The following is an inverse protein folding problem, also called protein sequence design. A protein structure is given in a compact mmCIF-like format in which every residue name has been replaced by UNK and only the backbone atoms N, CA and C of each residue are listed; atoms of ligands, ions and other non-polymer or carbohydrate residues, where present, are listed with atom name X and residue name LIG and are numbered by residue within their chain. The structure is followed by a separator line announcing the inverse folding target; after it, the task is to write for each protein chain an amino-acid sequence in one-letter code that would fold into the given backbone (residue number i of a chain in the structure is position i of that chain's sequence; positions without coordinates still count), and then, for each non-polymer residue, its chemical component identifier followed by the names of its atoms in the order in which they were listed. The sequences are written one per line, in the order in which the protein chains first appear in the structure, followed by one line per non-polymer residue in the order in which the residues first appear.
data_IF_689846515317
#
_entry.id   IF_689846515317
#
_cell.length_a   1.000
_cell.length_b   1.000
_cell.length_c   1.000
_cell.angle_alpha   90.00
_cell.angle_beta   90.00
_cell.angle_gamma   90.00
#
_symmetry.space_group_name_H-M   'P 1'
#
loop_
_entity.id
_entity.type
_entity.pdbx_description
1 polymer ?
#
# COMPACT_ATOMS: atom_id res chain seq x y z
N UNK A 1 -9.69 3.49 -15.03
CA UNK A 1 -11.25 3.50 -14.84
C UNK A 1 -11.32 2.81 -15.33
N UNK A 2 -12.75 1.55 -15.35
CA UNK A 2 -13.23 1.16 -16.19
C UNK A 2 -14.80 1.62 -15.85
N UNK A 3 -15.44 2.04 -17.35
CA UNK A 3 -16.59 2.40 -17.22
C UNK A 3 -17.90 1.41 -17.81
N UNK A 4 -18.10 0.62 -16.76
CA UNK A 4 -19.13 -0.69 -16.71
C UNK A 4 -20.45 0.11 -16.72
N UNK A 5 -21.23 0.26 -17.64
CA UNK A 5 -22.45 0.64 -17.63
C UNK A 5 -23.23 1.56 -19.05
N UNK A 6 -24.54 2.08 -19.09
CA UNK A 6 -24.90 2.48 -20.29
C UNK A 6 -25.37 3.34 -20.38
N UNK A 7 -24.21 4.84 -21.35
CA UNK A 7 -24.53 5.88 -21.04
C UNK A 7 -25.26 6.20 -22.18
N UNK A 8 -26.10 7.89 -22.26
CA UNK A 8 -26.61 8.29 -22.92
C UNK A 8 -26.13 9.76 -23.07
N UNK A 9 -25.36 10.58 -24.16
CA UNK A 9 -25.12 11.43 -23.96
C UNK A 9 -25.99 12.74 -24.75
N UNK A 10 -26.51 13.73 -24.29
CA UNK A 10 -27.23 14.53 -25.74
C UNK A 10 -26.71 15.55 -25.60
N UNK A 11 -26.45 16.42 -26.89
CA UNK A 11 -26.39 17.89 -27.21
C UNK A 11 -27.23 18.68 -27.22
N UNK A 12 -27.18 19.37 -26.33
CA UNK A 12 -28.46 20.33 -26.06
C UNK A 12 -27.72 21.74 -27.11
N UNK A 13 -27.96 22.10 -28.39
CA UNK A 13 -27.44 23.28 -29.07
C UNK A 13 -26.96 24.24 -27.67
N UNK A 14 -25.68 24.63 -28.23
CA UNK A 14 -25.02 25.72 -27.40
C UNK A 14 -23.91 24.78 -27.09
N UNK A 15 -23.55 24.25 -27.09
CA UNK A 15 -21.80 22.95 -26.45
C UNK A 15 -22.25 22.74 -25.19
N UNK A 16 -23.55 22.87 -24.50
CA UNK A 16 -23.71 21.90 -23.55
C UNK A 16 -24.27 20.57 -23.62
N UNK A 17 -23.52 19.65 -22.93
CA UNK A 17 -23.80 17.90 -23.73
C UNK A 17 -24.19 17.59 -22.08
N UNK A 18 -25.49 16.99 -22.27
CA UNK A 18 -25.85 16.45 -21.00
C UNK A 18 -25.53 14.70 -20.77
N UNK A 19 -24.85 14.10 -19.85
CA UNK A 19 -24.18 12.70 -19.67
C UNK A 19 -25.23 12.37 -18.65
N UNK A 20 -25.83 11.31 -19.33
CA UNK A 20 -26.48 10.79 -18.29
C UNK A 20 -26.11 8.91 -18.28
N UNK A 21 -25.85 8.09 -16.69
CA UNK A 21 -25.22 7.03 -16.79
C UNK A 21 -26.13 5.90 -15.92
N UNK A 22 -26.56 4.98 -16.18
CA UNK A 22 -27.06 3.80 -15.37
C UNK A 22 -26.73 3.25 -14.24
N UNK A 23 -25.62 3.46 -13.86
CA UNK A 23 -24.94 3.30 -12.69
C UNK A 23 -24.06 4.07 -11.60
N UNK A 24 -23.80 4.76 -10.91
CA UNK A 24 -22.49 5.65 -9.97
C UNK A 24 -21.41 5.09 -11.16
N UNK A 25 -20.55 6.26 -11.08
CA UNK A 25 -19.41 5.80 -11.15
C UNK A 25 -18.50 5.29 -9.80
N UNK A 26 -17.93 4.17 -9.73
CA UNK A 26 -17.58 3.54 -8.34
C UNK A 26 -16.82 4.32 -7.59
N UNK A 27 -17.03 4.96 -6.46
CA UNK A 27 -16.00 6.08 -5.11
C UNK A 27 -16.63 7.56 -5.58
N UNK A 28 -17.47 7.79 -6.52
CA UNK A 28 -17.90 8.74 -6.93
C UNK A 28 -19.26 9.26 -6.91
N UNK A 29 -20.05 8.56 -6.47
CA UNK A 29 -21.49 9.01 -6.26
C UNK A 29 -22.48 8.37 -7.23
N UNK A 30 -23.86 8.12 -6.74
CA UNK A 30 -24.82 8.40 -8.47
C UNK A 30 -25.24 10.00 -8.73
N UNK A 31 -24.69 10.39 -9.69
CA UNK A 31 -25.05 11.47 -10.34
C UNK A 31 -26.62 11.29 -10.84
N UNK A 32 -27.58 11.40 -10.52
CA UNK A 32 -28.79 11.08 -10.98
C UNK A 32 -29.52 12.01 -11.40
N UNK A 33 -29.15 13.52 -10.83
CA UNK A 33 -30.11 14.20 -11.43
C UNK A 33 -29.04 15.39 -11.77
N UNK A 34 -28.13 15.50 -12.43
CA UNK A 34 -27.21 16.81 -12.50
C UNK A 34 -26.56 16.09 -13.96
N UNK A 35 -27.07 16.60 -14.99
CA UNK A 35 -26.38 16.80 -16.29
C UNK A 35 -24.93 17.28 -16.22
N UNK A 36 -24.12 16.51 -16.12
CA UNK A 36 -22.70 17.56 -16.52
C UNK A 36 -22.19 17.93 -17.34
N UNK A 37 -22.56 19.57 -17.98
CA UNK A 37 -21.80 20.51 -18.52
C UNK A 37 -20.40 20.18 -18.86
N UNK A 38 -19.97 19.56 -20.08
CA UNK A 38 -18.67 20.01 -20.22
C UNK A 38 -18.04 21.76 -20.45
N UNK A 39 -16.76 21.66 -20.02
CA UNK A 39 -15.91 22.76 -20.16
C UNK A 39 -16.23 23.30 -21.63
N UNK A 40 -16.03 24.23 -21.92
CA UNK A 40 -15.93 24.97 -22.83
C UNK A 40 -14.02 24.63 -23.24
N UNK A 41 -13.70 24.92 -24.84
CA UNK A 41 -12.77 24.48 -24.98
C UNK A 41 -11.29 25.08 -24.45
N UNK A 42 -11.66 26.34 -24.37
CA UNK A 42 -10.31 27.60 -24.10
C UNK A 42 -10.40 26.81 -22.78
N UNK A 43 -11.46 26.99 -21.65
CA UNK A 43 -11.01 26.72 -19.88
C UNK A 43 -10.25 25.02 -20.01
N UNK A 44 -10.88 24.54 -20.63
CA UNK A 44 -10.48 22.69 -20.83
C UNK A 44 -9.00 22.58 -21.15
N UNK A 45 -8.86 23.59 -22.34
CA UNK A 45 -7.32 24.24 -22.35
C UNK A 45 -6.56 24.18 -21.30
N UNK A 46 -6.58 25.77 -20.93
CA UNK A 46 -6.36 26.59 -19.96
C UNK A 46 -6.47 25.54 -18.08
N UNK A 47 -7.32 24.33 -18.29
CA UNK A 47 -7.08 23.55 -16.80
C UNK A 47 -5.91 22.35 -17.34
N UNK A 48 -6.35 21.97 -18.72
CA UNK A 48 -4.81 20.98 -19.19
C UNK A 48 -3.34 21.42 -19.39
N UNK A 49 -3.36 22.88 -19.43
CA UNK A 49 -1.82 23.33 -19.91
C UNK A 49 -1.29 23.68 -17.71
N UNK A 50 -2.73 24.37 -16.98
CA UNK A 50 -2.32 24.17 -15.43
C UNK A 50 -1.94 22.98 -14.92
N UNK A 51 -2.28 21.84 -15.01
CA UNK A 51 -2.04 20.40 -14.57
C UNK A 51 -1.23 20.00 -15.31
N UNK A 52 -0.45 20.14 -16.25
CA UNK A 52 0.80 19.78 -17.39
C UNK A 52 1.73 20.99 -16.77
N UNK A 53 1.74 22.12 -16.45
CA UNK A 53 2.66 23.10 -16.52
C UNK A 53 2.90 23.12 -14.81
N UNK A 54 2.21 22.64 -13.67
CA UNK A 54 2.68 22.44 -12.61
C UNK A 54 3.79 21.76 -12.26
N UNK A 55 5.46 22.07 -12.69
CA UNK A 55 6.00 21.27 -12.62
C UNK A 55 6.67 22.13 -11.55
N UNK A 56 6.04 22.72 -10.68
CA UNK A 56 6.41 23.18 -9.49
C UNK A 56 6.68 22.02 -7.87
N UNK A 57 6.01 21.09 -8.40
CA UNK A 57 5.41 20.04 -7.38
C UNK A 57 6.33 18.80 -7.44
N UNK A 58 7.53 18.57 -8.21
CA UNK A 58 9.06 18.16 -7.92
C UNK A 58 9.72 18.20 -7.11
N UNK A 59 10.07 17.81 -6.16
CA UNK A 59 10.62 18.09 -4.45
C UNK A 59 12.60 17.95 -5.54
N UNK A 60 13.19 19.32 -5.58
CA UNK A 60 14.35 19.60 -6.17
C UNK A 60 15.10 18.15 -5.72
N UNK A 61 14.91 16.73 -4.65
CA UNK A 61 15.78 16.07 -4.68
C UNK A 61 15.26 15.35 -5.96
N UNK A 62 14.22 15.09 -6.71
CA UNK A 62 13.60 14.32 -7.76
C UNK A 62 14.27 14.38 -9.26
N UNK A 63 14.76 16.32 -8.96
CA UNK A 63 15.58 16.45 -10.10
C UNK A 63 17.00 16.41 -10.73
N UNK A 64 17.63 15.80 -9.34
CA UNK A 64 19.19 15.52 -9.38
C UNK A 64 19.12 13.87 -9.97
N UNK A 65 17.80 13.05 -9.54
CA UNK A 65 17.98 11.81 -10.41
C UNK A 65 17.36 12.10 -11.86
N UNK A 66 17.59 13.31 -12.24
CA UNK A 66 16.35 13.18 -13.88
C UNK A 66 17.44 13.26 -14.52
N UNK A 67 18.48 13.76 -14.49
CA UNK A 67 19.83 13.57 -15.46
C UNK A 67 20.54 12.54 -15.44
N UNK A 68 20.36 11.52 -15.12
CA UNK A 68 21.41 10.18 -15.00
C UNK A 68 20.60 8.88 -15.60
N UNK A 69 19.14 9.12 -16.30
CA UNK A 69 18.04 8.10 -16.49
C UNK A 69 17.08 8.49 -17.46
N UNK A 70 17.14 8.85 -18.95
CA UNK A 70 16.43 9.04 -20.09
C UNK A 70 16.02 7.89 -20.87
N UNK A 71 15.52 7.35 -19.85
CA UNK A 71 14.04 6.23 -20.54
C UNK A 71 13.12 6.85 -20.04
N UNK A 72 11.74 7.10 -20.83
CA UNK A 72 10.91 7.29 -20.53
C UNK A 72 10.00 6.07 -19.29
N UNK A 73 10.02 6.85 -18.30
CA UNK A 73 9.28 5.88 -16.88
C UNK A 73 8.05 6.59 -16.58
N UNK A 74 7.08 6.15 -15.76
CA UNK A 74 5.63 6.68 -16.63
C UNK A 74 5.01 7.58 -15.84
N UNK A 75 5.51 8.57 -16.01
CA UNK A 75 5.27 9.63 -15.49
C UNK A 75 4.03 10.94 -15.82
N UNK A 76 4.25 9.99 -17.42
CA UNK A 76 3.15 10.77 -18.78
C UNK A 76 1.58 9.76 -18.19
N UNK A 77 1.73 8.52 -17.71
CA UNK A 77 0.40 8.23 -17.17
C UNK A 77 -0.13 8.25 -16.19
N UNK A 78 0.88 8.98 -14.89
CA UNK A 78 0.27 9.43 -13.56
C UNK A 78 0.09 10.85 -13.57
N UNK A 79 0.66 11.56 -14.79
CA UNK A 79 -0.20 12.94 -15.39
C UNK A 79 -1.63 12.74 -16.18
N UNK A 80 -2.06 11.80 -16.80
CA UNK A 80 -2.85 11.94 -17.81
C UNK A 80 -3.87 10.87 -16.37
N UNK A 81 -3.62 10.38 -14.76
CA UNK A 81 -4.63 9.83 -13.92
C UNK A 81 -5.05 10.89 -13.59
N UNK A 82 -3.87 11.91 -12.97
CA UNK A 82 -4.34 13.16 -12.39
C UNK A 82 -4.98 13.86 -13.29
N UNK A 83 -5.09 14.15 -14.33
CA UNK A 83 -6.41 14.80 -15.27
C UNK A 83 -7.33 14.43 -15.20
N UNK A 84 -7.62 12.95 -15.45
CA UNK A 84 -9.05 12.30 -14.86
C UNK A 84 -9.53 12.50 -13.69
N UNK A 85 -8.25 12.04 -12.38
CA UNK A 85 -8.60 12.51 -11.41
C UNK A 85 -8.98 14.16 -10.82
N UNK A 86 -8.66 15.08 -11.35
CA UNK A 86 -9.21 16.44 -11.27
C UNK A 86 -10.84 16.43 -11.03
N UNK A 87 -11.48 16.39 -12.38
CA UNK A 87 -13.19 16.26 -12.49
C UNK A 87 -13.65 15.06 -13.09
N UNK A 88 -14.49 15.04 -12.93
CA UNK A 88 -15.64 13.98 -14.35
C UNK A 88 -15.97 15.24 -15.53
N UNK A 89 -16.13 16.51 -15.08
CA UNK A 89 -15.91 17.28 -16.42
C UNK A 89 -15.48 17.78 -17.21
N UNK A 90 -14.02 17.60 -16.46
CA UNK A 90 -13.20 17.61 -17.72
C UNK A 90 -12.81 16.79 -18.48
N UNK A 91 -12.78 14.97 -18.05
CA UNK A 91 -12.63 13.70 -18.58
C UNK A 91 -13.62 13.68 -19.50
N UNK A 92 -15.20 14.21 -19.09
CA UNK A 92 -16.19 14.38 -20.05
C UNK A 92 -16.10 15.07 -21.35
N UNK A 93 -15.38 16.45 -21.08
CA UNK A 93 -15.36 17.56 -22.05
C UNK A 93 -14.32 16.72 -23.13
N UNK A 94 -12.98 16.59 -22.52
CA UNK A 94 -12.02 15.94 -23.52
C UNK A 94 -12.46 14.91 -24.68
N UNK A 95 -13.69 13.56 -23.80
CA UNK A 95 -13.93 12.20 -24.44
C UNK A 95 -15.00 13.18 -25.70
N UNK A 96 -15.57 14.63 -25.02
CA UNK A 96 -16.76 14.97 -26.67
C UNK A 96 -15.54 15.47 -27.50
N UNK A 97 -14.75 16.25 -27.32
CA UNK A 97 -13.82 17.13 -28.40
C UNK A 97 -13.52 15.99 -29.16
N UNK A 98 -12.57 14.66 -28.47
CA UNK A 98 -12.16 13.36 -29.40
C UNK A 98 -13.08 13.20 -30.36
N UNK A 99 -14.04 12.95 -30.00
CA UNK A 99 -15.37 12.41 -30.51
C UNK A 99 -16.17 13.32 -31.93
N UNK A 100 -16.05 14.55 -31.45
CA UNK A 100 -16.67 15.48 -32.40
C UNK A 100 -15.03 15.84 -33.86
N UNK A 101 -13.95 15.92 -33.18
CA UNK A 101 -12.70 15.41 -34.02
C UNK A 101 -12.70 14.78 -35.37
N UNK A 102 -12.98 12.92 -34.42
CA UNK A 102 -13.38 12.02 -35.16
C UNK A 102 -14.99 11.91 -36.38
N UNK A 103 -15.66 12.77 -36.15
CA UNK A 103 -16.99 12.39 -36.50
C UNK A 103 -17.32 14.18 -37.40
N UNK A 104 -16.12 15.77 -37.09
CA UNK A 104 -16.04 16.11 -38.00
C UNK A 104 -14.89 16.24 -39.28
N UNK A 105 -14.73 14.73 -39.41
CA UNK A 105 -14.00 13.97 -40.53
C UNK A 105 -14.81 13.69 -41.71
N UNK A 106 -15.99 13.27 -40.84
CA UNK A 106 -17.07 12.88 -41.33
C UNK A 106 -18.47 13.69 -41.55
N UNK A 107 -18.43 14.18 -42.85
CA UNK A 107 -19.71 15.57 -42.98
C UNK A 107 -20.68 16.02 -41.64
N UNK A 108 -20.64 17.31 -42.21
CA UNK A 108 -21.62 18.24 -41.08
C UNK A 108 -23.07 17.31 -40.98
N UNK A 109 -23.68 17.12 -39.83
CA UNK A 109 -25.25 16.98 -39.19
C UNK A 109 -25.09 18.01 -38.23
N UNK A 110 -26.12 18.49 -38.93
CA UNK A 110 -27.31 19.60 -38.28
C UNK A 110 -28.97 19.10 -37.69
N UNK A 111 -28.69 18.21 -36.46
CA UNK A 111 -30.00 17.66 -35.69
C UNK A 111 -29.47 17.58 -34.21
N UNK A 112 -30.57 17.40 -33.22
CA UNK A 112 -30.17 17.03 -32.11
C UNK A 112 -30.02 15.40 -31.78
N UNK A 113 -28.56 15.14 -31.89
CA UNK A 113 -28.06 13.84 -32.19
C UNK A 113 -27.96 13.27 -30.22
N UNK A 114 -28.57 12.49 -30.21
CA UNK A 114 -28.79 11.52 -28.80
C UNK A 114 -27.83 10.53 -29.16
N UNK A 115 -26.72 10.48 -28.61
CA UNK A 115 -25.08 9.25 -28.39
C UNK A 115 -25.80 8.16 -27.37
N UNK A 116 -25.88 7.11 -27.44
CA UNK A 116 -25.79 6.39 -26.85
C UNK A 116 -24.68 5.00 -27.23
N UNK A 117 -24.32 4.89 -25.69
CA UNK A 117 -23.24 3.97 -26.20
C UNK A 117 -23.88 2.64 -25.55
N UNK A 118 -23.30 1.66 -26.05
CA UNK A 118 -22.97 0.30 -25.13
C UNK A 118 -22.36 -0.46 -24.96
N UNK A 119 -21.37 -1.17 -23.79
CA UNK A 119 -20.96 -2.34 -23.87
C UNK A 119 -19.78 -2.02 -24.30
N UNK A 120 -18.55 -1.40 -24.08
CA UNK A 120 -17.18 -1.43 -24.30
C UNK A 120 -17.12 -3.11 -24.56
N UNK A 121 -16.85 -3.96 -25.51
CA UNK A 121 -16.81 -5.50 -25.57
C UNK A 121 -15.50 -5.88 -24.56
N UNK A 122 -15.48 -6.62 -24.04
CA UNK A 122 -13.81 -6.43 -23.12
C UNK A 122 -12.88 -7.51 -23.89
N UNK A 123 -13.51 -8.23 -25.44
CA UNK A 123 -12.73 -9.03 -26.20
C UNK A 123 -12.24 -7.95 -27.59
N UNK A 124 -12.16 -6.57 -27.64
CA UNK A 124 -11.70 -6.22 -28.64
C UNK A 124 -10.82 -4.90 -28.49
N UNK A 125 -9.76 -4.58 -28.91
CA UNK A 125 -9.14 -3.66 -28.47
C UNK A 125 -9.21 -2.56 -29.24
N UNK A 126 -9.71 -1.31 -28.72
CA UNK A 126 -9.91 -0.42 -29.40
C UNK A 126 -8.64 0.64 -27.94
N UNK A 127 -7.95 0.86 -28.83
CA UNK A 127 -6.75 1.46 -28.13
C UNK A 127 -7.06 2.73 -28.01
N UNK A 128 -7.61 3.60 -27.00
CA UNK A 128 -8.05 4.74 -27.12
C UNK A 128 -6.53 5.56 -27.19
N UNK A 129 -6.64 6.30 -27.90
CA UNK A 129 -5.20 7.03 -28.39
C UNK A 129 -5.61 7.95 -27.12
N UNK A 130 -5.76 8.03 -26.20
CA UNK A 130 -5.78 9.71 -25.43
C UNK A 130 -4.97 10.97 -26.11
N UNK A 131 -3.71 10.94 -26.54
CA UNK A 131 -2.56 11.58 -27.19
C UNK A 131 -3.32 12.34 -28.28
N UNK A 132 -4.28 11.93 -28.96
CA UNK A 132 -5.56 12.48 -30.20
C UNK A 132 -6.00 13.51 -29.41
N UNK A 133 -7.03 13.03 -28.59
CA UNK A 133 -7.51 13.62 -27.78
C UNK A 133 -6.77 15.39 -27.44
N UNK A 134 -5.76 15.16 -26.26
CA UNK A 134 -4.96 16.40 -25.87
C UNK A 134 -4.60 16.59 -26.98
N UNK A 135 -3.94 16.58 -28.29
CA UNK A 135 -3.21 16.80 -29.29
C UNK A 135 -4.22 18.08 -29.71
N UNK A 136 -5.37 17.44 -29.89
CA UNK A 136 -7.11 18.72 -30.42
C UNK A 136 -7.15 19.55 -29.27
N UNK A 137 -6.92 19.28 -28.25
CA UNK A 137 -7.35 20.44 -27.12
C UNK A 137 -6.35 21.49 -27.09
N UNK A 138 -4.76 21.22 -27.21
CA UNK A 138 -3.70 21.80 -27.34
C UNK A 138 -2.90 21.80 -28.76
N UNK A 139 -3.11 22.10 -29.09
CA UNK A 139 -2.17 22.00 -30.75
C UNK A 139 -1.37 22.50 -30.45
N UNK A 140 -0.97 23.63 -30.47
CA UNK A 140 0.44 24.45 -29.82
C UNK A 140 1.74 23.43 -29.16
N UNK A 141 0.95 22.14 -28.44
CA UNK A 141 2.33 21.02 -28.10
C UNK A 141 2.82 19.95 -28.55
N UNK A 142 3.93 19.82 -28.67
CA UNK A 142 4.26 18.05 -29.49
C UNK A 142 3.83 16.64 -28.65
N UNK A 143 2.86 16.73 -28.66
CA UNK A 143 2.39 14.97 -27.95
C UNK A 143 2.66 14.12 -28.78
N UNK A 144 3.42 13.74 -29.64
CA UNK A 144 4.34 12.78 -30.44
C UNK A 144 5.06 11.98 -29.77
N UNK A 145 5.72 12.65 -28.70
CA UNK A 145 6.62 11.68 -28.04
C UNK A 145 5.36 11.20 -26.77
N UNK A 146 4.36 10.23 -26.25
CA UNK A 146 3.78 9.95 -25.54
C UNK A 146 2.81 8.65 -26.95
N UNK A 147 3.42 8.89 -28.00
CA UNK A 147 2.90 7.68 -29.05
C UNK A 147 3.32 6.57 -28.50
N UNK A 148 3.18 5.47 -28.46
CA UNK A 148 3.87 3.93 -28.53
C UNK A 148 4.85 3.95 -29.81
N UNK A 149 6.19 3.79 -29.72
CA UNK A 149 6.64 3.38 -30.44
C UNK A 149 7.46 4.38 -30.90
N UNK A 150 7.51 5.94 -30.77
CA UNK A 150 8.07 6.93 -31.49
C UNK A 150 9.57 6.54 -31.55
N UNK A 151 10.33 6.57 -32.65
CA UNK A 151 11.33 6.37 -32.47
C UNK A 151 12.17 7.72 -31.98
N UNK A 152 13.51 7.80 -30.76
CA UNK A 152 13.75 9.20 -30.57
C UNK A 152 15.18 8.92 -30.92
N UNK A 153 15.91 10.29 -31.42
CA UNK A 153 17.41 10.91 -32.47
C UNK A 153 18.13 10.15 -31.29
N UNK A 154 19.12 9.26 -32.08
CA UNK A 154 20.31 9.36 -31.19
C UNK A 154 20.79 10.17 -30.82
N UNK A 155 22.00 10.11 -29.06
CA UNK A 155 22.47 11.24 -29.12
C UNK A 155 23.96 11.16 -29.89
N UNK A 156 24.46 11.93 -30.00
CA UNK A 156 25.74 12.71 -30.76
C UNK A 156 26.75 12.42 -30.02
N UNK A 157 28.13 11.92 -30.23
CA UNK A 157 29.44 11.63 -29.83
C UNK A 157 29.92 13.09 -29.19
N UNK A 158 30.05 13.10 -28.37
CA UNK A 158 30.59 13.84 -27.22
C UNK A 158 32.46 14.25 -27.60
N UNK A 159 33.33 15.27 -28.24
CA UNK A 159 34.21 15.85 -27.83
C UNK A 159 35.01 15.33 -26.92
N UNK A 160 36.45 14.77 -26.93
CA UNK A 160 37.50 14.81 -26.60
C UNK A 160 38.30 16.41 -25.61
N UNK A 161 38.17 16.63 -24.38
CA UNK A 161 39.38 17.76 -24.24
C UNK A 161 40.15 17.06 -23.36
N UNK A 162 41.35 17.62 -23.32
CA UNK A 162 42.48 17.75 -22.69
C UNK A 162 43.20 18.48 -21.77
N UNK A 163 43.50 18.23 -20.70
CA UNK A 163 44.42 17.91 -20.08
C UNK A 163 44.46 17.68 -18.24
N UNK A 164 45.67 17.41 -17.89
CA UNK A 164 46.14 16.99 -16.49
C UNK A 164 46.29 18.18 -15.83
N UNK A 165 45.66 18.46 -14.47
CA UNK A 165 45.79 19.07 -13.36
C UNK A 165 46.18 18.69 -11.86
N UNK A 166 47.43 18.14 -11.06
CA UNK A 166 47.32 17.22 -10.54
C UNK A 166 46.95 17.81 -8.96
N UNK A 167 46.42 16.63 -8.26
CA UNK A 167 45.76 17.29 -7.08
C UNK A 167 46.67 17.41 -5.67
N UNK A 168 45.97 18.43 -4.83
CA UNK A 168 46.88 18.89 -3.76
C UNK A 168 46.68 17.68 -2.52
N UNK A 169 47.63 17.40 -1.92
CA UNK A 169 47.54 16.30 -0.63
C UNK A 169 46.93 16.88 0.50
N UNK A 170 46.15 15.91 0.98
CA UNK A 170 45.00 16.08 1.97
C UNK A 170 46.01 16.55 3.47
N UNK A 171 45.47 17.52 4.07
CA UNK A 171 46.21 17.81 5.57
C UNK A 171 45.31 17.07 6.78
N UNK A 172 45.81 16.11 7.36
CA UNK A 172 44.98 15.32 7.95
C UNK A 172 45.05 16.13 9.59
N UNK A 173 43.86 16.72 9.94
CA UNK A 173 43.77 17.16 11.14
C UNK A 173 43.16 16.34 12.23
N UNK A 174 43.98 14.97 12.75
CA UNK A 174 43.90 14.46 13.29
C UNK A 174 42.64 13.95 14.60
N UNK A 175 41.67 13.59 14.71
CA UNK A 175 40.96 13.39 15.92
C UNK A 175 41.44 12.01 16.33
N UNK A 176 41.93 12.06 17.48
CA UNK A 176 42.32 11.16 18.29
C UNK A 176 41.00 10.04 18.74
N UNK A 177 40.88 9.17 17.88
CA UNK A 177 39.71 7.68 17.88
C UNK A 177 40.49 7.17 18.92
N UNK A 178 40.06 6.83 20.08
CA UNK A 178 39.97 5.90 21.14
C UNK A 178 39.76 4.44 20.53
N UNK A 179 41.03 4.25 19.94
CA UNK A 179 40.80 2.18 19.83
C UNK A 179 39.49 1.78 20.73
N UNK A 180 39.03 0.96 19.64
CA UNK A 180 38.37 -0.02 20.72
C UNK A 180 38.99 -1.03 21.56
N UNK A 181 38.51 -1.84 22.53
CA UNK A 181 38.96 -2.17 23.37
C UNK A 181 40.03 -3.85 22.58
N UNK A 182 39.23 -4.11 21.46
CA UNK A 182 39.52 -5.67 20.54
C UNK A 182 41.15 -4.77 19.76
N UNK A 183 40.86 -3.52 19.29
CA UNK A 183 41.55 -2.80 18.47
C UNK A 183 42.81 -2.71 19.48
N UNK A 184 43.14 -2.65 20.50
CA UNK A 184 44.27 -2.07 21.44
C UNK A 184 45.09 -3.91 21.69
N UNK A 185 43.72 -4.65 22.30
CA UNK A 185 44.10 -6.12 22.31
C UNK A 185 44.63 -7.26 20.76
N UNK A 186 44.35 -6.64 19.97
CA UNK A 186 45.24 -6.71 18.94
C UNK A 186 46.59 -6.58 18.31
N UNK A 187 46.90 -4.93 18.54
CA UNK A 187 47.85 -4.35 18.50
C UNK A 187 49.05 -4.63 20.09
N UNK A 188 48.65 -5.17 21.02
CA UNK A 188 49.24 -5.77 21.81
C UNK A 188 49.53 -7.17 21.91
N UNK A 189 49.02 -8.13 21.07
CA UNK A 189 49.29 -9.18 20.14
C UNK A 189 50.49 -9.28 19.02
N UNK A 190 50.22 -8.53 18.28
CA UNK A 190 51.02 -7.77 17.05
C UNK A 190 52.91 -7.62 18.03
N UNK A 191 52.46 -6.46 19.04
CA UNK A 191 54.20 -6.10 19.87
C UNK A 191 54.53 -7.56 20.47
N UNK A 192 53.93 -8.10 20.71
CA UNK A 192 54.08 -9.51 21.89
C UNK A 192 54.74 -10.02 20.78
N UNK A 193 54.60 -10.44 19.78
CA UNK A 193 54.83 -11.23 18.51
C UNK A 193 55.80 -10.60 17.73
N UNK A 194 56.28 -9.42 17.77
CA UNK A 194 57.02 -8.68 17.03
C UNK A 194 58.54 -8.86 18.19
N UNK A 195 58.59 -9.31 19.19
CA UNK A 195 59.64 -9.44 20.61
C UNK A 195 59.71 -8.09 20.98
N UNK A 196 58.47 -6.76 20.55
CA UNK A 196 58.41 -5.63 21.57
C UNK A 196 58.58 -5.55 23.01
N UNK A 197 57.90 -6.11 23.19
CA UNK A 197 57.64 -6.40 24.43
C UNK A 197 58.30 -7.74 25.41
N UNK A 198 58.57 -7.78 26.15
CA UNK A 198 58.86 -8.89 27.02
C UNK A 198 57.63 -9.80 27.33
N UNK A 199 57.30 -10.86 27.48
CA UNK A 199 56.44 -11.74 27.71
C UNK A 199 56.04 -10.83 29.61
N UNK A 200 55.01 -10.15 29.76
CA UNK A 200 54.39 -10.23 31.22
C UNK A 200 54.50 -11.73 31.67
N UNK A 201 54.97 -12.10 32.88
CA UNK A 201 54.60 -13.44 33.52
C UNK A 201 53.26 -13.51 33.39
N UNK A 202 52.59 -14.82 32.83
CA UNK A 202 51.27 -14.88 32.68
C UNK A 202 50.42 -14.55 34.36
N UNK A 203 49.06 -14.03 34.39
CA UNK A 203 48.58 -13.50 35.64
C UNK A 203 48.83 -14.93 36.56
N UNK A 204 48.84 -14.90 37.83
CA UNK A 204 49.01 -16.57 38.77
C UNK A 204 48.01 -17.11 38.42
N UNK A 205 47.69 -18.27 37.66
CA UNK A 205 47.06 -18.66 37.44
C UNK A 205 45.84 -18.62 38.38
N UNK A 206 44.57 -18.07 38.52
CA UNK A 206 43.43 -18.04 39.36
C UNK A 206 43.09 -19.29 39.59
N UNK A 207 42.87 -20.00 40.78
CA UNK A 207 42.65 -21.30 40.92
C UNK A 207 41.39 -21.91 40.08
N UNK A 208 41.89 -22.73 39.33
CA UNK A 208 40.58 -23.70 38.33
C UNK A 208 38.99 -23.64 38.75
N UNK A 209 39.26 -23.96 40.00
CA UNK A 209 37.74 -24.79 40.75
C UNK A 209 36.99 -22.92 40.71
N UNK A 210 37.79 -21.80 40.72
CA UNK A 210 36.33 -20.86 40.40
C UNK A 210 36.00 -20.25 38.92
N UNK A 211 36.89 -20.62 37.79
CA UNK A 211 36.06 -20.57 36.61
C UNK A 211 35.53 -21.82 36.41
N UNK A 212 35.77 -22.90 36.71
CA UNK A 212 34.63 -24.45 36.79
C UNK A 212 33.74 -24.15 37.19
N UNK A 213 33.29 -22.99 38.20
CA UNK A 213 31.91 -22.93 38.97
C UNK A 213 31.08 -21.61 38.50
N UNK A 214 32.09 -20.68 37.56
CA UNK A 214 31.10 -20.07 37.16
C UNK A 214 30.96 -20.37 35.62
N UNK A 215 31.58 -21.44 35.16
CA UNK A 215 31.53 -22.26 34.39
C UNK A 215 29.92 -23.56 34.39
N UNK A 216 30.14 -23.57 35.33
CA UNK A 216 28.86 -24.57 35.76
C UNK A 216 27.47 -23.57 35.90
N UNK A 217 27.35 -22.70 36.23
CA UNK A 217 26.25 -21.70 36.66
C UNK A 217 25.74 -21.18 35.31
N UNK A 218 26.67 -20.99 34.31
CA UNK A 218 25.94 -20.49 33.02
C UNK A 218 25.19 -21.40 32.52
N UNK A 219 26.07 -22.41 32.50
CA UNK A 219 25.92 -23.80 31.48
C UNK A 219 24.19 -24.45 32.73
N UNK A 220 23.85 -24.02 33.30
CA UNK A 220 23.08 -24.35 34.36
C UNK A 220 21.49 -23.09 34.26
N UNK A 221 21.99 -22.35 34.26
CA UNK A 221 21.10 -20.76 33.63
C UNK A 221 20.66 -20.98 32.41
N UNK A 222 21.40 -21.42 31.45
CA UNK A 222 21.11 -21.87 29.95
C UNK A 222 20.15 -23.08 29.96
N UNK A 223 20.29 -23.64 30.17
CA UNK A 223 19.84 -25.36 30.41
C UNK A 223 18.19 -24.70 30.67
N UNK A 224 18.39 -24.16 32.31
CA UNK A 224 16.60 -23.94 32.87
C UNK A 224 15.86 -22.86 31.85
N UNK A 225 16.59 -22.04 31.24
CA UNK A 225 16.06 -21.25 30.30
C UNK A 225 15.99 -22.02 28.72
N UNK A 226 16.31 -22.80 28.66
CA UNK A 226 16.06 -23.78 27.27
C UNK A 226 14.74 -24.47 27.52
N UNK A 227 14.81 -25.66 28.77
CA UNK A 227 13.47 -25.85 29.39
C UNK A 227 12.35 -24.89 29.84
N UNK A 228 12.10 -23.45 30.19
CA UNK A 228 11.72 -22.82 30.19
C UNK A 228 10.98 -22.56 28.51
N UNK A 229 11.88 -22.49 27.68
CA UNK A 229 11.25 -21.94 26.81
C UNK A 229 11.08 -23.37 25.49
N UNK A 230 11.25 -24.63 25.61
CA UNK A 230 10.73 -25.64 24.73
C UNK A 230 9.56 -25.77 24.68
N UNK A 231 8.37 -25.24 25.95
CA UNK A 231 7.06 -25.53 25.93
C UNK A 231 6.72 -24.44 24.16
N UNK A 232 7.16 -23.39 24.75
CA UNK A 232 6.63 -21.94 23.96
C UNK A 232 7.37 -22.36 22.44
N UNK A 233 8.71 -23.14 22.44
CA UNK A 233 9.01 -23.41 21.10
C UNK A 233 8.28 -24.84 20.42
N UNK A 234 7.59 -25.68 20.90
CA UNK A 234 6.72 -26.76 20.65
C UNK A 234 5.58 -26.06 20.26
N UNK A 235 4.91 -25.37 21.02
CA UNK A 235 3.90 -24.81 20.78
C UNK A 235 4.16 -23.69 19.32
N UNK A 236 5.44 -23.13 19.19
CA UNK A 236 5.18 -22.85 18.14
C UNK A 236 5.10 -23.18 16.46
N UNK A 237 6.02 -24.23 16.85
CA UNK A 237 6.65 -25.66 15.97
C UNK A 237 5.41 -25.99 15.46
N UNK A 238 4.07 -26.44 16.59
CA UNK A 238 2.73 -26.59 16.11
C UNK A 238 2.18 -26.21 15.46
N UNK A 239 1.53 -24.75 15.89
CA UNK A 239 1.36 -24.21 15.33
C UNK A 239 1.94 -23.85 14.04
N UNK A 240 2.94 -23.36 13.56
CA UNK A 240 3.96 -23.82 11.93
C UNK A 240 3.31 -24.79 11.21
N UNK A 241 3.51 -25.98 11.96
CA UNK A 241 2.99 -27.38 11.48
C UNK A 241 1.71 -27.61 11.01
N UNK A 242 0.49 -26.79 11.49
CA UNK A 242 -1.09 -26.69 11.60
C UNK A 242 -0.71 -26.01 10.28
N UNK A 243 -0.34 -24.27 10.31
CA UNK A 243 0.04 -23.33 9.37
C UNK A 243 0.20 -24.11 8.00
N UNK A 244 1.40 -24.95 7.94
CA UNK A 244 1.49 -25.37 6.89
C UNK A 244 0.79 -26.59 5.93
N UNK A 245 -0.19 -27.52 7.10
CA UNK A 245 -0.89 -28.20 6.55
C UNK A 245 -1.99 -27.63 5.74
N UNK A 246 -2.49 -26.18 6.58
CA UNK A 246 -3.95 -25.54 5.90
C UNK A 246 -3.42 -24.76 4.46
N UNK A 247 -2.16 -24.54 4.37
CA UNK A 247 -1.71 -24.03 3.35
C UNK A 247 -1.56 -25.43 2.10
N UNK A 248 -1.74 -26.61 2.19
CA UNK A 248 -2.15 -27.43 1.28
C UNK A 248 -3.74 -27.64 1.13
N UNK A 249 -4.25 -27.13 1.55
CA UNK A 249 -5.59 -27.52 1.40
C UNK A 249 -5.60 -26.74 -0.23
N UNK A 250 -6.16 -27.35 -1.05
CA UNK A 250 -6.61 -26.75 -2.22
C UNK A 250 -6.99 -25.14 -2.10
N UNK A 251 -6.90 -24.12 -2.86
CA UNK A 251 -7.55 -23.07 -2.69
C UNK A 251 -8.69 -22.63 -2.84
N UNK A 252 -9.65 -23.64 -3.47
CA UNK A 252 -11.05 -23.93 -3.14
C UNK A 252 -11.84 -23.87 -2.23
N UNK A 253 -10.95 -24.29 -0.69
CA UNK A 253 -11.64 -24.58 0.34
C UNK A 253 -11.53 -23.38 1.46
N UNK A 254 -10.18 -22.46 1.23
CA UNK A 254 -10.24 -21.54 2.44
C UNK A 254 -11.27 -21.08 2.44
N UNK A 255 -11.54 -20.40 3.82
CA UNK A 255 -12.87 -19.67 4.02
C UNK A 255 -12.17 -18.87 5.19
N UNK A 256 -12.51 -17.69 5.65
CA UNK A 256 -12.34 -16.57 6.46
C UNK A 256 -12.28 -17.46 8.06
N UNK A 257 -11.54 -17.89 8.90
CA UNK A 257 -11.86 -17.84 10.39
C UNK A 257 -12.32 -17.16 11.53
N UNK A 258 -13.20 -16.51 11.61
CA UNK A 258 -13.63 -15.86 12.89
C UNK A 258 -13.51 -16.65 14.66
N UNK A 259 -12.50 -16.44 15.28
CA UNK A 259 -11.99 -17.06 16.23
C UNK A 259 -13.10 -16.78 17.54
N UNK A 260 -13.96 -18.16 18.10
CA UNK A 260 -14.90 -18.11 19.06
C UNK A 260 -14.39 -18.02 20.52
N UNK A 261 -12.87 -17.60 20.52
CA UNK A 261 -12.41 -17.60 21.86
C UNK A 261 -12.62 -16.50 22.69
N UNK A 262 -13.37 -16.52 23.88
CA UNK A 262 -13.19 -15.03 24.46
C UNK A 262 -12.25 -14.18 24.94
N UNK A 263 -11.59 -13.32 24.48
CA UNK A 263 -10.47 -12.28 24.02
C UNK A 263 -11.25 -10.90 25.02
N UNK A 264 -11.16 -10.77 26.96
CA UNK A 264 -11.91 -9.78 27.39
C UNK A 264 -10.80 -8.98 27.04
N UNK A 265 -9.04 -8.68 26.66
CA UNK A 265 -8.42 -8.10 26.24
C UNK A 265 -7.98 -6.90 25.54
N UNK A 266 -8.64 -7.59 24.13
CA UNK A 266 -9.13 -7.22 22.58
C UNK A 266 -10.44 -5.99 22.87
N UNK A 267 -10.95 -6.83 23.63
CA UNK A 267 -12.55 -6.07 23.74
C UNK A 267 -12.41 -4.78 24.35
N UNK A 268 -11.52 -5.22 25.96
CA UNK A 268 -11.27 -3.48 26.28
C UNK A 268 -10.51 -2.39 25.77
N UNK A 269 -9.60 -3.15 25.15
CA UNK A 269 -8.95 -2.45 24.09
C UNK A 269 -9.68 -1.24 23.25
N UNK A 270 -10.37 -1.75 22.59
CA UNK A 270 -11.33 -1.05 21.82
C UNK A 270 -12.70 -0.35 22.41
N UNK A 271 -12.93 -0.57 23.73
CA UNK A 271 -13.87 0.36 24.43
C UNK A 271 -12.57 1.39 25.02
N UNK A 272 -11.68 1.15 25.30
CA UNK A 272 -10.36 2.25 25.31
C UNK A 272 -9.74 3.15 24.53
N UNK A 273 -10.41 2.69 23.21
CA UNK A 273 -10.18 3.70 21.82
C UNK A 273 -10.10 5.09 22.50
N UNK A 274 -8.49 6.03 21.97
CA UNK A 274 -8.95 7.54 22.15
C UNK A 274 -9.87 7.68 20.76
N UNK A 275 -10.64 8.71 21.79
CA UNK A 275 -11.70 9.54 20.65
C UNK A 275 -10.75 10.68 20.08
N UNK A 276 -11.40 11.46 19.18
CA UNK A 276 -10.63 12.71 18.29
C UNK A 276 -10.09 13.40 19.01
N UNK A 277 -10.39 13.54 20.41
CA UNK A 277 -9.73 14.53 21.54
C UNK A 277 -8.40 13.83 22.22
N UNK A 278 -8.02 12.03 21.53
CA UNK A 278 -6.82 11.45 22.34
C UNK A 278 -7.10 11.26 23.25
N UNK A 279 -8.38 11.59 23.95
CA UNK A 279 -8.78 11.05 25.42
C UNK A 279 -9.66 9.49 25.22
N UNK A 280 -9.56 9.02 25.95
CA UNK A 280 -10.14 7.59 25.95
C UNK A 280 -11.72 8.36 26.23
N UNK A 281 -13.04 8.10 25.65
CA UNK A 281 -14.46 8.66 26.28
C UNK A 281 -15.03 7.50 27.25
N UNK A 282 -14.47 6.28 27.02
CA UNK A 282 -14.70 5.47 27.89
C UNK A 282 -14.15 5.21 29.15
N UNK A 283 -14.53 5.67 30.20
CA UNK A 283 -13.76 5.05 31.90
C UNK A 283 -12.91 3.60 31.92
N UNK A 284 -12.28 3.62 32.47
CA UNK A 284 -12.14 2.10 32.50
C UNK A 284 -12.65 0.95 33.46
N UNK A 285 -13.18 1.83 34.54
CA UNK A 285 -14.22 0.73 35.29
C UNK A 285 -15.63 0.83 34.24
N UNK A 286 -16.17 1.41 33.57
CA UNK A 286 -17.09 1.43 32.48
C UNK A 286 -16.85 0.69 31.29
N UNK A 287 -15.27 0.12 30.89
CA UNK A 287 -14.55 -0.50 29.84
C UNK A 287 -15.59 -2.30 30.64
N UNK A 288 -14.85 -2.46 31.50
CA UNK A 288 -15.02 -3.90 32.51
C UNK A 288 -16.61 -4.10 32.37
N UNK A 289 -17.65 -3.52 32.81
CA UNK A 289 -19.17 -3.32 32.70
C UNK A 289 -19.12 -3.65 30.85
N UNK A 290 -19.00 -3.06 30.38
CA UNK A 290 -19.41 -3.33 29.05
C UNK A 290 -18.73 -4.72 28.07
N UNK A 291 -17.44 -5.32 28.46
CA UNK A 291 -16.92 -6.35 28.35
C UNK A 291 -17.83 -7.25 28.89
N UNK A 292 -18.36 -7.35 30.23
CA UNK A 292 -19.16 -8.20 30.44
C UNK A 292 -20.79 -8.49 29.55
N UNK A 293 -20.67 -7.27 29.64
CA UNK A 293 -22.47 -7.00 28.62
C UNK A 293 -22.49 -7.59 27.03
N UNK A 294 -21.08 -6.98 26.37
CA UNK A 294 -20.65 -8.04 25.47
C UNK A 294 -20.30 -9.03 25.16
N UNK A 295 -19.90 -9.47 26.30
CA UNK A 295 -19.72 -11.05 26.14
C UNK A 295 -21.32 -12.04 26.27
N UNK A 296 -22.21 -11.36 27.27
CA UNK A 296 -23.44 -11.82 26.79
C UNK A 296 -24.23 -11.62 25.88
N UNK A 297 -23.51 -10.79 25.20
CA UNK A 297 -24.32 -10.72 24.04
C UNK A 297 -23.66 -11.72 23.03
N UNK A 298 -22.90 -12.63 23.10
CA UNK A 298 -22.03 -13.17 22.13
C UNK A 298 -21.24 -13.08 21.24
N UNK A 299 -20.78 -11.83 21.89
CA UNK A 299 -18.95 -11.33 21.18
C UNK A 299 -17.75 -11.54 22.09
N UNK A 300 -17.21 -12.30 21.26
CA UNK A 300 -16.29 -13.13 22.36
C UNK A 300 -14.91 -12.12 22.05
N UNK A 301 -14.93 -11.18 21.02
CA UNK A 301 -13.54 -10.94 20.90
C UNK A 301 -13.88 -9.49 19.56
N UNK A 302 -12.61 -8.62 19.07
CA UNK A 302 -12.95 -7.28 18.17
C UNK A 302 -13.20 -8.32 16.60
N UNK A 303 -13.29 -9.56 16.59
CA UNK A 303 -13.71 -9.39 14.98
C UNK A 303 -15.30 -9.63 15.22
N UNK A 304 -15.33 -10.24 15.88
CA UNK A 304 -16.98 -10.54 16.38
C UNK A 304 -17.62 -9.15 16.53
N UNK A 305 -16.83 -8.29 17.27
CA UNK A 305 -17.52 -6.63 17.56
C UNK A 305 -17.26 -5.94 16.28
N UNK A 306 -16.29 -6.13 15.09
CA UNK A 306 -15.81 -5.24 13.79
C UNK A 306 -17.20 -5.97 13.33
N UNK A 307 -18.21 -6.52 12.94
CA UNK A 307 -19.17 -6.83 12.21
C UNK A 307 -20.55 -6.71 12.81
N UNK A 308 -20.32 -6.11 13.97
CA UNK A 308 -22.12 -5.38 14.56
C UNK A 308 -22.38 -4.21 14.17
N UNK A 309 -23.32 -3.92 13.90
CA UNK A 309 -24.48 -2.54 13.80
C UNK A 309 -24.35 -1.91 15.31
N UNK A 310 -23.84 -0.62 14.77
CA UNK A 310 -23.43 0.07 16.42
C UNK A 310 -25.14 0.91 17.15
N UNK A 311 -25.72 1.02 16.26
CA UNK A 311 -26.92 0.85 17.22
C UNK A 311 -27.65 -0.09 17.41
N UNK A 312 -27.40 -1.61 16.88
CA UNK A 312 -27.60 -2.95 17.94
C UNK A 312 -26.65 -2.63 19.10
N UNK A 313 -25.83 -2.47 18.75
CA UNK A 313 -24.55 -2.64 20.09
C UNK A 313 -24.74 -1.96 21.02
N UNK A 314 -24.98 -0.56 20.87
CA UNK A 314 -26.02 0.40 21.51
C UNK A 314 -27.02 0.45 22.36
N UNK A 315 -27.98 -0.60 21.94
CA UNK A 315 -29.27 -1.05 22.16
C UNK A 315 -28.85 -2.13 23.46
N UNK A 316 -27.50 -2.80 23.41
CA UNK A 316 -27.80 -3.69 24.57
C UNK A 316 -27.50 -2.75 25.66
N UNK A 317 -26.79 -1.88 26.04
CA UNK A 317 -26.42 -1.34 27.09
C UNK A 317 -27.64 -0.97 28.36
N UNK A 318 -27.58 -0.70 29.63
CA UNK A 318 -27.87 -0.13 30.29
C UNK A 318 -29.28 0.83 29.81
N UNK A 319 -30.40 1.17 30.27
CA UNK A 319 -31.37 2.20 30.16
C UNK A 319 -30.40 3.01 30.89
N UNK A 320 -30.50 4.90 30.31
CA UNK A 320 -29.88 5.45 30.79
C UNK A 320 -28.19 5.75 31.24
N UNK A 321 -27.70 4.66 29.92
CA UNK A 321 -26.31 4.78 30.18
C UNK A 321 -25.56 5.86 29.40
N UNK A 322 -24.77 5.99 29.59
CA UNK A 322 -24.10 7.63 29.35
C UNK A 322 -23.47 7.15 27.72
N UNK A 323 -22.66 6.52 27.59
CA UNK A 323 -22.26 5.71 26.28
C UNK A 323 -22.99 6.10 25.37
N UNK A 324 -22.63 6.91 24.29
CA UNK A 324 -23.73 7.09 23.11
C UNK A 324 -23.64 6.13 21.58
N UNK A 325 -24.89 6.17 20.61
CA UNK A 325 -23.90 5.69 19.21
C UNK A 325 -22.82 5.62 18.77
N UNK A 326 -22.36 6.83 19.01
CA UNK A 326 -21.02 7.33 18.59
C UNK A 326 -19.81 6.53 19.04
N UNK A 327 -20.19 6.26 20.76
CA UNK A 327 -18.94 5.48 21.35
C UNK A 327 -19.25 4.16 20.36
N UNK A 328 -20.37 3.62 20.26
CA UNK A 328 -20.31 2.05 19.92
C UNK A 328 -19.81 2.15 18.60
N UNK A 329 -20.08 3.44 17.77
CA UNK A 329 -19.50 3.55 16.33
C UNK A 329 -17.76 3.29 16.50
N UNK A 330 -17.26 4.27 17.40
CA UNK A 330 -15.66 4.20 17.47
C UNK A 330 -15.19 3.24 17.77
N UNK A 331 -16.00 2.10 18.78
CA UNK A 331 -15.65 1.17 19.16
C UNK A 331 -15.84 0.02 17.82
N UNK A 332 -17.25 -0.21 17.44
CA UNK A 332 -16.49 -0.76 16.12
C UNK A 332 -15.80 -0.75 15.14
N UNK A 333 -15.94 0.79 15.09
CA UNK A 333 -14.46 1.27 13.74
C UNK A 333 -13.00 1.24 14.27
N UNK A 334 -12.66 0.70 15.61
CA UNK A 334 -11.27 0.75 16.29
C UNK A 334 -11.20 -0.88 15.78
N UNK A 335 -12.19 -1.49 16.38
CA UNK A 335 -12.43 -3.27 16.00
C UNK A 335 -11.90 -3.66 14.35
N UNK A 336 -12.59 -2.84 13.67
CA UNK A 336 -12.80 -3.26 12.13
C UNK A 336 -11.37 -2.59 11.59
N UNK A 337 -10.86 -1.87 12.65
CA UNK A 337 -9.36 -1.46 12.23
C UNK A 337 -8.36 -2.60 12.54
N UNK A 338 -8.95 -3.24 13.37
CA UNK A 338 -7.67 -4.04 14.41
C UNK A 338 -7.67 -5.47 13.21
N UNK A 339 -8.86 -5.83 13.37
CA UNK A 339 -9.28 -6.86 12.31
C UNK A 339 -8.74 -6.36 11.04
N UNK A 340 -8.75 -5.55 10.45
CA UNK A 340 -8.04 -5.79 8.81
C UNK A 340 -6.92 -6.33 8.97
N UNK A 341 -5.97 -6.24 10.26
CA UNK A 341 -4.83 -6.08 10.05
C UNK A 341 -4.68 -7.67 9.81
N UNK A 342 -5.14 -8.73 10.92
CA UNK A 342 -5.60 -10.16 11.11
C UNK A 342 -6.10 -10.58 9.93
N UNK A 343 -6.79 -9.88 9.36
CA UNK A 343 -7.46 -10.38 7.92
C UNK A 343 -6.15 -10.84 6.48
N UNK A 344 -6.21 -9.54 6.85
CA UNK A 344 -4.46 -9.36 5.76
C UNK A 344 -3.63 -10.48 6.35
N UNK A 345 -3.19 -10.83 7.22
CA UNK A 345 -2.32 -11.63 8.00
C UNK A 345 -2.96 -12.90 7.74
N UNK A 346 -3.91 -13.70 7.73
CA UNK A 346 -4.73 -14.64 7.62
C UNK A 346 -4.33 -14.98 6.29
N UNK A 347 -4.65 -13.85 4.79
CA UNK A 347 -4.68 -13.90 3.83
C UNK A 347 -3.41 -14.31 3.28
N UNK A 348 -2.66 -13.75 3.52
CA UNK A 348 -1.12 -14.18 3.60
C UNK A 348 -0.22 -14.61 4.32
N UNK A 349 -1.04 -15.81 4.99
CA UNK A 349 -0.61 -17.00 5.80
C UNK A 349 0.38 -16.89 6.33
N UNK A 350 0.28 -15.52 7.77
CA UNK A 350 0.42 -14.95 8.45
C UNK A 350 2.64 -14.49 8.26
N UNK A 351 2.67 -14.16 6.84
CA UNK A 351 3.45 -13.76 6.49
C UNK A 351 3.92 -11.88 6.09
N UNK A 352 4.25 -11.61 7.34
CA UNK A 352 4.41 -9.95 7.75
C UNK A 352 5.37 -8.90 6.62
N UNK A 353 6.78 -9.69 6.11
CA UNK A 353 7.31 -9.15 5.40
C UNK A 353 6.37 -9.00 3.66
N UNK A 354 5.22 -9.93 3.48
CA UNK A 354 4.51 -9.72 2.43
C UNK A 354 3.59 -8.74 2.52
N UNK A 355 2.72 -8.30 3.55
CA UNK A 355 2.11 -6.97 4.37
C UNK A 355 2.64 -5.86 3.99
N UNK A 356 4.04 -6.17 4.72
CA UNK A 356 5.08 -5.15 4.66
C UNK A 356 5.06 -4.26 3.03
N UNK A 357 5.57 -5.50 2.15
CA UNK A 357 6.06 -5.07 0.98
C UNK A 357 4.72 -4.54 0.04
N UNK A 358 3.74 -5.18 0.46
CA UNK A 358 2.13 -4.91 -0.08
C UNK A 358 1.92 -3.54 -0.06
N UNK A 359 2.05 -3.08 1.04
CA UNK A 359 1.58 -2.09 1.72
C UNK A 359 2.07 -0.62 1.24
N UNK A 360 3.69 -0.75 1.60
CA UNK A 360 4.74 0.04 0.89
C UNK A 360 5.11 0.86 -0.57
N UNK A 361 4.57 -0.64 -0.93
CA UNK A 361 4.99 -0.50 -2.49
C UNK A 361 4.41 -1.03 -3.47
N UNK A 362 3.40 -2.02 -3.44
CA UNK A 362 2.51 -1.38 -4.38
C UNK A 362 0.86 -1.01 -3.65
N UNK A 363 1.10 0.03 -2.82
CA UNK A 363 -0.03 0.41 -2.23
C UNK A 363 -1.29 -0.63 -1.99
N UNK A 364 -1.18 -1.63 -1.15
CA UNK A 364 -2.22 -2.65 -1.56
C UNK A 364 -2.19 -3.77 -0.31
N UNK A 365 -2.60 -2.84 1.00
CA UNK A 365 -2.08 -3.04 2.24
C UNK A 365 -4.02 -3.91 2.78
N UNK A 366 -4.86 -3.43 1.76
CA UNK A 366 -5.93 -4.41 2.31
C UNK A 366 -6.65 -5.09 1.39
N UNK A 367 -8.08 -6.47 1.53
CA UNK A 367 -8.41 -6.86 0.74
C UNK A 367 -8.85 -6.63 -0.56
N UNK A 368 -9.43 -5.38 -0.54
CA UNK A 368 -9.96 -4.56 -1.44
C UNK A 368 -8.97 -4.30 -2.61
N UNK A 369 -7.50 -3.77 -2.36
CA UNK A 369 -6.83 -3.08 -2.91
C UNK A 369 -6.11 -4.56 -3.69
N UNK A 370 -5.81 -5.45 -2.84
CA UNK A 370 -5.36 -6.95 -3.30
C UNK A 370 -6.09 -7.54 -4.57
N UNK A 371 -7.52 -6.99 -4.56
CA UNK A 371 -8.58 -7.92 -5.48
C UNK A 371 -8.38 -6.60 -6.78
N UNK A 372 -8.34 -5.75 -6.99
CA UNK A 372 -7.10 -4.84 -8.13
C UNK A 372 -6.53 -5.24 -9.04
N UNK A 373 -5.96 -6.87 -8.26
CA UNK A 373 -4.95 -7.07 -9.32
C UNK A 373 -5.02 -8.42 -9.52
N UNK A 374 -6.79 -8.67 -9.57
CA UNK A 374 -7.19 -10.16 -10.22
C UNK A 374 -6.89 -10.19 -11.59
N UNK A 375 -6.66 -9.04 -12.59
CA UNK A 375 -6.28 -9.09 -13.60
C UNK A 375 -4.79 -9.18 -14.26
N UNK A 376 -4.13 -9.13 -13.10
CA UNK A 376 -2.48 -8.42 -13.47
C UNK A 376 -1.72 -9.33 -12.07
N UNK A 377 -2.00 -10.55 -11.38
CA UNK A 377 -1.29 -11.33 -10.72
C UNK A 377 0.59 -10.93 -11.13
N UNK A 378 0.79 -11.14 -12.23
CA UNK A 378 2.32 -11.09 -12.39
C UNK A 378 2.46 -9.28 -12.14
N UNK A 379 2.24 -8.47 -12.23
CA UNK A 379 2.44 -7.06 -12.30
C UNK A 379 2.80 -7.00 -10.45
N UNK A 380 1.22 -7.65 -10.35
CA UNK A 380 1.63 -7.33 -8.67
C UNK A 380 2.66 -8.43 -7.84
N UNK A 381 3.12 -9.24 -8.12
CA UNK A 381 4.50 -10.07 -8.07
C UNK A 381 5.61 -9.28 -7.99
N UNK A 382 5.27 -8.80 -9.42
CA UNK A 382 6.72 -7.78 -9.57
C UNK A 382 7.13 -6.52 -8.94
N UNK A 383 5.66 -5.88 -8.47
CA UNK A 383 6.12 -4.80 -7.51
C UNK A 383 6.21 -5.00 -6.38
N UNK A 384 5.99 -6.13 -5.78
CA UNK A 384 6.48 -6.63 -4.05
C UNK A 384 7.87 -7.48 -4.03
N UNK A 385 8.49 -7.83 -5.02
CA UNK A 385 9.43 -8.68 -4.81
C UNK A 385 10.16 -7.53 -4.60
N UNK A 386 11.35 -7.97 -3.32
CA UNK A 386 12.93 -6.94 -2.69
C UNK A 386 13.62 -6.81 -4.34
N UNK A 387 13.83 -6.03 -3.88
CA UNK A 387 15.00 -5.98 -4.96
C UNK A 387 16.17 -6.56 -4.69
N UNK A 388 16.97 -7.13 -5.54
CA UNK A 388 18.00 -8.11 -4.00
C UNK A 388 19.21 -7.40 -3.99
N UNK A 389 19.14 -6.00 -3.56
CA UNK A 389 20.53 -5.22 -3.42
C UNK A 389 20.88 -5.80 -2.03
N UNK A 390 20.29 -6.45 -0.75
CA UNK A 390 20.23 -6.76 0.80
C UNK A 390 20.51 -8.38 0.67
N UNK A 391 20.51 -9.22 0.13
CA UNK A 391 21.06 -10.24 0.19
C UNK A 391 20.20 -11.32 0.22
N UNK A 392 19.15 -11.36 0.80
CA UNK A 392 18.01 -12.74 0.91
C UNK A 392 16.49 -12.07 -0.11
N UNK A 393 16.47 -12.48 -1.28
CA UNK A 393 15.22 -12.79 -1.95
C UNK A 393 13.90 -13.39 -1.19
N UNK A 394 12.81 -12.57 -0.75
CA UNK A 394 12.07 -13.10 -0.07
C UNK A 394 10.93 -12.68 -1.55
N UNK A 395 11.36 -14.04 -2.55
CA UNK A 395 10.70 -13.94 -3.80
C UNK A 395 9.52 -15.04 -3.66
N UNK A 396 7.72 -14.18 -3.92
CA UNK A 396 7.09 -14.75 -3.68
C UNK A 396 6.60 -15.60 -5.43
N UNK A 397 5.78 -16.28 -5.13
CA UNK A 397 5.41 -17.02 -6.42
C UNK A 397 3.91 -16.24 -7.61
N UNK A 398 3.71 -16.34 -8.59
CA UNK A 398 2.61 -15.86 -8.89
C UNK A 398 0.95 -16.29 -8.37
N UNK A 399 1.48 -18.29 -8.09
CA UNK A 399 0.46 -19.01 -7.40
C UNK A 399 0.48 -18.67 -6.16
N UNK A 400 1.56 -18.12 -5.33
CA UNK A 400 1.09 -16.99 -3.91
C UNK A 400 0.16 -15.61 -3.88
N UNK A 401 0.51 -15.16 -4.61
CA UNK A 401 -0.01 -14.18 -5.27
C UNK A 401 -1.90 -14.14 -5.73
N UNK A 402 -1.96 -15.13 -6.70
CA UNK A 402 -3.60 -15.93 -7.04
C UNK A 402 -3.56 -16.43 -5.79
N UNK A 403 -3.23 -17.11 -5.00
CA UNK A 403 -4.00 -17.58 -3.50
C UNK A 403 -4.04 -16.46 -2.99
N UNK A 404 -3.63 -15.26 -2.85
CA UNK A 404 -3.63 -13.98 -2.06
C UNK A 404 -4.95 -13.08 -2.61
N UNK A 405 -5.16 -13.61 -3.39
CA UNK A 405 -6.20 -12.47 -4.29
C UNK A 405 -7.30 -12.83 -4.53
N UNK A 406 -7.31 -14.72 -4.23
CA UNK A 406 -8.82 -15.61 -4.26
C UNK A 406 -8.96 -15.48 -3.04
N UNK A 407 -7.94 -15.44 -1.64
CA UNK A 407 -8.29 -15.13 -0.35
C UNK A 407 -9.58 -14.14 -0.11
N UNK A 408 -8.62 -12.75 -0.18
CA UNK A 408 -8.82 -11.57 -0.18
C UNK A 408 -10.50 -11.08 -0.88
N UNK A 409 -10.72 -11.68 -2.41
CA UNK A 409 -12.27 -11.66 -2.63
C UNK A 409 -12.93 -12.78 -1.53
N UNK A 410 -12.46 -13.84 -1.29
CA UNK A 410 -13.73 -14.68 -0.17
C UNK A 410 -13.62 -13.81 0.93
N UNK A 411 -12.51 -12.88 1.31
CA UNK A 411 -12.85 -12.34 3.06
C UNK A 411 -14.25 -11.26 2.26
N UNK A 412 -13.94 -10.52 1.30
CA UNK A 412 -14.80 -9.58 0.73
C UNK A 412 -16.49 -9.75 0.88
N UNK A 413 -16.36 -10.85 0.35
CA UNK A 413 -17.61 -12.13 0.51
C UNK A 413 -18.01 -12.14 1.77
N UNK A 414 -17.47 -12.32 2.83
CA UNK A 414 -17.45 -13.10 3.98
C UNK A 414 -17.48 -11.49 5.08
N UNK A 415 -17.09 -10.76 5.10
CA UNK A 415 -16.90 -9.42 5.72
C UNK A 415 -17.30 -8.41 4.63
N UNK A 416 -18.93 -7.67 4.48
CA UNK A 416 -19.38 -6.45 3.26
C UNK A 416 -18.72 -5.07 4.01
N UNK A 417 -17.83 -5.05 5.13
CA UNK A 417 -17.58 -3.55 5.78
C UNK A 417 -16.03 -3.24 5.19
N UNK A 418 -15.45 -4.32 4.49
CA UNK A 418 -14.04 -4.34 4.16
C UNK A 418 -13.94 -3.36 3.04
N UNK A 419 -14.88 -3.64 2.35
CA UNK A 419 -15.11 -2.61 1.14
C UNK A 419 -15.14 -0.92 1.61
N UNK A 420 -15.17 -0.63 2.51
CA UNK A 420 -15.06 0.67 3.13
C UNK A 420 -13.53 1.10 3.39
N UNK A 421 -12.42 -0.11 3.30
CA UNK A 421 -11.51 0.26 3.16
C UNK A 421 -10.36 -0.09 2.25
N UNK A 422 -9.38 0.88 2.12
CA UNK A 422 -8.66 1.43 1.39
C UNK A 422 -7.43 1.98 1.50
N UNK A 423 -6.11 1.26 0.95
CA UNK A 423 -4.67 1.78 1.27
C UNK A 423 -4.66 3.46 0.85
N UNK A 424 -4.11 4.20 1.82
CA UNK A 424 -3.90 5.86 1.48
C UNK A 424 -2.90 5.46 0.62
N UNK A 425 -3.09 6.83 -1.06
CA UNK A 425 -2.35 6.62 -1.61
C UNK A 425 -1.16 7.41 -1.33
#
# INVERSE_FOLDING_TARGET
ASLSGRWTMRSRGEGAVDVEYSRGIEGRGTFTDAAVRTVEGDLLREVLEAVWDDDTALDEDEEAVREEHEIVRPVDLTRLDRIVSVSPRVFWSLLCLHRRAAVGKADAVTGEDVLTGTEVDAAAPYRYDHVDALALACPARDWSRLRPGADLPRPSPTKTSKNPKAPPAPSFTGRKRTLSTKARENLRQDRVAAGLLAEEEPPRRRPRNEEDAGLRAIREVETAMAETLAPIRREAAAKAALARRDRLAPAEEWRLVTPQEVDEDELRECLLAPGEDNAPRTPPDRAEEYVAVLRAAAVPNWRVLADRDPAELHGLLPEGDPASVEDADRWVTHAQTRTLHEVMMEILDDDEDALESLTERARSGTPKDLMLWRSMPEALRDAVAKKEEEGGRVQYKVEDIRRWIGRATRAMEALPWLEWYATEI
#
